data_IF_492736021222
#
_entry.id   IF_492736021222
#
_cell.length_a   1.000
_cell.length_b   1.000
_cell.length_c   1.000
_cell.angle_alpha   90.00
_cell.angle_beta   90.00
_cell.angle_gamma   90.00
#
_symmetry.space_group_name_H-M   'P 1'
#
loop_
_entity.id
_entity.type
_entity.pdbx_description
1 polymer ?
#
# COMPACT_ATOMS: atom_id res chain seq x y z
N UNK A 1 10.13 -10.53 22.13
CA UNK A 1 11.27 -9.59 21.34
C UNK A 1 11.51 -8.24 21.02
N UNK A 2 12.49 -8.05 20.94
CA UNK A 2 13.14 -6.42 21.65
C UNK A 2 13.18 -5.57 20.36
N UNK A 3 11.66 -5.85 19.72
CA UNK A 3 12.35 -4.31 18.76
C UNK A 3 13.17 -3.09 18.48
N UNK A 4 12.98 -2.65 20.04
CA UNK A 4 13.68 -1.58 20.46
C UNK A 4 14.58 -1.23 20.14
N UNK A 5 16.00 -2.31 19.78
CA UNK A 5 16.93 -1.95 19.65
C UNK A 5 17.87 -1.58 18.27
N UNK A 6 17.17 -2.21 17.14
CA UNK A 6 17.31 -1.34 15.25
C UNK A 6 16.58 -0.05 14.69
N UNK A 7 15.53 0.09 15.50
CA UNK A 7 14.69 1.09 15.03
C UNK A 7 14.96 2.57 15.66
N UNK A 8 15.36 3.59 14.77
CA UNK A 8 15.28 4.77 16.20
C UNK A 8 13.64 5.55 15.93
N UNK A 9 13.38 4.89 16.88
CA UNK A 9 11.82 5.30 16.87
C UNK A 9 11.40 6.58 17.90
N UNK A 10 10.92 7.92 17.06
CA UNK A 10 11.14 9.11 17.72
C UNK A 10 9.64 9.24 18.49
N UNK A 11 10.13 9.88 19.71
CA UNK A 11 9.12 10.39 20.66
C UNK A 11 7.48 10.74 19.75
N UNK A 12 7.75 11.51 18.71
CA UNK A 12 6.41 11.31 17.91
C UNK A 12 5.70 10.45 17.44
N UNK A 13 6.57 9.36 17.26
CA UNK A 13 5.83 8.18 17.02
C UNK A 13 4.90 7.54 17.98
N UNK A 14 5.99 7.57 19.58
CA UNK A 14 5.30 6.73 20.60
C UNK A 14 3.85 7.65 20.96
N UNK A 15 4.32 8.90 20.92
CA UNK A 15 3.10 10.13 20.94
C UNK A 15 1.88 9.20 19.95
N UNK A 16 2.27 9.66 18.97
CA UNK A 16 1.16 9.04 18.12
C UNK A 16 0.83 7.54 18.30
N UNK A 17 1.02 6.68 18.23
CA UNK A 17 0.20 5.45 19.14
C UNK A 17 -0.31 5.58 19.97
N UNK A 18 0.08 6.31 20.51
CA UNK A 18 -0.54 6.23 22.58
C UNK A 18 -1.92 7.34 22.34
N UNK A 19 -2.05 8.24 21.34
CA UNK A 19 -3.27 8.77 21.15
C UNK A 19 -4.18 7.97 20.33
N UNK A 20 -3.74 7.16 19.24
CA UNK A 20 -4.04 6.41 18.46
C UNK A 20 -4.67 4.87 19.17
N UNK A 21 -4.36 4.56 20.25
CA UNK A 21 -4.91 3.28 20.97
C UNK A 21 -5.72 4.00 22.14
N UNK A 22 -5.42 4.94 22.96
CA UNK A 22 -6.21 6.01 23.91
C UNK A 22 -7.45 6.40 23.48
N UNK A 23 -7.83 6.87 22.24
CA UNK A 23 -8.98 7.09 21.52
C UNK A 23 -9.53 6.05 20.63
N UNK A 24 -8.81 4.74 20.14
CA UNK A 24 -9.56 3.76 19.91
C UNK A 24 -9.73 4.57 18.12
N UNK A 25 -8.95 4.66 17.96
CA UNK A 25 -9.07 5.27 16.15
C UNK A 25 -8.30 3.88 15.78
N UNK A 26 -9.64 3.24 15.21
CA UNK A 26 -9.44 1.90 14.66
C UNK A 26 -8.85 1.91 13.03
N UNK A 27 -9.61 3.16 12.38
CA UNK A 27 -8.80 3.16 10.76
C UNK A 27 -7.86 4.19 10.90
N UNK A 28 -6.59 3.76 10.28
CA UNK A 28 -5.43 4.71 10.39
C UNK A 28 -5.01 4.09 8.98
N UNK A 29 -5.13 6.03 8.73
CA UNK A 29 -4.20 6.31 7.46
C UNK A 29 -2.96 6.39 7.23
N UNK A 30 -2.17 5.63 6.53
CA UNK A 30 -0.48 6.88 6.83
C UNK A 30 -0.49 7.43 5.40
N UNK A 31 0.03 8.49 5.46
CA UNK A 31 0.41 9.37 4.20
C UNK A 31 1.77 10.62 4.24
N UNK A 32 2.68 10.54 3.31
CA UNK A 32 4.20 11.15 3.03
C UNK A 32 4.73 10.81 2.41
N UNK A 33 5.75 11.62 2.02
CA UNK A 33 6.68 11.66 0.93
C UNK A 33 7.40 9.95 0.96
N UNK A 34 7.94 9.98 -0.64
CA UNK A 34 8.74 8.78 -0.11
C UNK A 34 10.28 8.78 0.74
N UNK A 35 10.82 7.91 1.53
CA UNK A 35 11.61 7.50 2.16
C UNK A 35 11.37 8.64 3.27
N UNK A 36 9.89 8.89 3.86
CA UNK A 36 10.07 9.31 5.13
C UNK A 36 9.26 8.15 6.33
N UNK A 37 9.67 7.09 6.04
CA UNK A 37 9.45 5.79 7.10
C UNK A 37 7.99 5.39 7.39
N UNK A 38 7.03 5.64 6.44
CA UNK A 38 5.64 5.18 6.36
C UNK A 38 5.61 3.70 6.77
N UNK A 39 5.87 2.84 5.70
CA UNK A 39 6.15 1.46 6.23
C UNK A 39 6.94 1.08 7.71
N UNK A 40 8.10 1.59 8.22
CA UNK A 40 8.03 1.67 9.46
C UNK A 40 7.37 1.99 10.66
N UNK A 41 6.61 2.73 10.38
CA UNK A 41 5.78 3.54 11.29
C UNK A 41 4.65 2.14 11.60
N UNK A 42 3.95 1.84 10.36
CA UNK A 42 3.29 0.85 10.12
C UNK A 42 3.54 -0.23 10.78
N UNK A 43 4.54 -0.78 11.17
CA UNK A 43 5.32 -2.00 11.33
C UNK A 43 5.42 -1.55 13.09
N UNK A 44 5.87 -0.62 13.39
CA UNK A 44 6.34 -0.35 14.66
C UNK A 44 4.35 -0.08 15.48
N UNK A 45 3.36 0.65 14.70
CA UNK A 45 2.22 0.67 15.33
C UNK A 45 1.17 -0.40 15.51
N UNK A 46 1.71 -1.18 14.26
CA UNK A 46 1.21 -3.14 14.53
C UNK A 46 1.46 -4.00 15.75
N UNK A 47 2.73 -4.03 15.94
CA UNK A 47 3.37 -4.29 17.35
C UNK A 47 3.09 -3.69 18.42
N UNK A 48 2.51 -1.95 18.66
CA UNK A 48 1.92 -1.62 19.65
C UNK A 48 0.93 -1.62 19.89
N UNK A 49 0.26 -2.17 19.12
CA UNK A 49 -1.18 -2.52 19.04
C UNK A 49 -1.55 -3.84 19.31
N UNK A 50 -0.56 -5.19 18.85
CA UNK A 50 -0.59 -5.94 19.32
C UNK A 50 -0.35 -6.50 20.97
N UNK A 51 0.76 -6.00 21.08
CA UNK A 51 1.31 -5.76 22.48
C UNK A 51 0.08 -5.58 23.61
N UNK A 52 -1.06 -4.43 23.14
CA UNK A 52 -1.53 -4.01 24.09
C UNK A 52 -2.62 -4.67 24.07
N UNK A 53 -3.04 -5.85 23.11
CA UNK A 53 -3.92 -6.94 23.61
C UNK A 53 -4.79 -7.51 22.02
N UNK A 54 -4.52 -6.23 21.62
CA UNK A 54 -5.35 -6.06 20.04
C UNK A 54 -4.71 -6.59 19.02
N UNK A 55 -6.14 -7.33 17.90
CA UNK A 55 -6.13 -7.62 16.65
C UNK A 55 -5.60 -6.67 15.59
N UNK A 56 -4.78 -6.74 14.14
CA UNK A 56 -4.34 -5.69 13.48
C UNK A 56 -3.99 -6.02 12.16
N UNK A 57 -5.35 -5.35 11.24
CA UNK A 57 -4.96 -5.40 9.65
C UNK A 57 -4.34 -4.54 9.04
N UNK A 58 -3.61 -5.16 8.46
CA UNK A 58 -2.13 -3.98 7.58
C UNK A 58 -2.70 -4.44 5.82
N UNK A 59 -3.37 -2.90 5.74
CA UNK A 59 -3.87 -2.59 4.45
C UNK A 59 -2.28 -1.97 3.74
N UNK A 60 -1.21 -3.09 3.02
CA UNK A 60 -0.44 -2.14 2.20
C UNK A 60 -0.49 -1.95 0.65
N UNK A 61 -1.08 -0.24 0.74
CA UNK A 61 -1.11 0.19 -0.66
C UNK A 61 -0.18 0.80 -1.01
N UNK A 62 1.21 0.62 -1.45
CA UNK A 62 2.14 0.77 -1.69
C UNK A 62 2.70 0.23 -2.70
N UNK A 63 2.29 -0.36 -3.76
CA UNK A 63 2.15 -0.99 -5.54
C UNK A 63 4.32 -0.92 -5.68
N UNK A 64 4.84 0.44 -5.22
CA UNK A 64 5.70 0.05 -5.75
C UNK A 64 6.55 -0.11 -4.84
N UNK A 65 6.51 -0.10 -3.49
CA UNK A 65 7.69 -0.66 -2.25
C UNK A 65 6.82 -1.28 -1.21
N UNK A 66 6.37 -3.17 -1.97
CA UNK A 66 5.93 -3.71 -0.91
C UNK A 66 6.81 -3.72 0.54
N UNK A 67 6.09 -3.75 1.40
CA UNK A 67 6.28 -4.88 2.75
C UNK A 67 5.55 -6.34 2.91
N UNK A 68 4.49 -6.77 2.25
CA UNK A 68 3.97 -7.60 2.05
C UNK A 68 3.23 -8.09 0.83
N UNK A 69 3.41 -9.23 0.00
CA UNK A 69 3.09 -10.14 -0.85
C UNK A 69 3.76 -9.35 -2.47
N UNK A 70 3.90 -9.65 -3.44
CA UNK A 70 4.37 -8.77 -4.54
C UNK A 70 4.23 -7.91 -4.60
N UNK A 71 4.80 -7.14 -5.91
CA UNK A 71 4.78 -5.83 -6.09
C UNK A 71 3.66 -5.79 -7.27
N UNK A 72 2.98 -4.08 -7.54
CA UNK A 72 1.99 -4.24 -8.74
C UNK A 72 0.71 -4.52 -8.04
N UNK A 73 0.38 -5.15 -6.30
CA UNK A 73 -0.56 -5.41 -5.64
C UNK A 73 -0.83 -4.47 -4.76
N UNK A 74 -1.99 -4.21 -3.85
CA UNK A 74 -2.44 -4.15 -3.09
C UNK A 74 -3.32 -5.50 -1.60
N UNK A 75 -2.28 -5.67 -0.78
CA UNK A 75 -2.25 -6.34 0.09
C UNK A 75 -3.52 -6.62 1.16
N UNK A 76 -3.82 -7.38 1.81
CA UNK A 76 -4.55 -7.47 3.38
C UNK A 76 -3.84 -8.10 3.85
N UNK A 77 -2.98 -8.00 4.82
CA UNK A 77 -2.50 -9.22 5.89
C UNK A 77 -2.69 -9.00 7.57
N UNK A 78 -2.57 -10.26 8.25
CA UNK A 78 -2.79 -10.01 9.46
C UNK A 78 -1.54 -10.14 10.08
N UNK A 79 -0.38 -9.17 10.70
CA UNK A 79 0.84 -9.03 11.63
C UNK A 79 0.29 -9.79 13.11
N UNK A 80 1.53 -10.22 13.51
CA UNK A 80 1.46 -11.23 14.45
C UNK A 80 2.49 -11.02 15.40
N UNK A 81 2.64 -11.35 16.82
CA UNK A 81 3.94 -11.40 17.48
C UNK A 81 4.94 -12.61 17.00
N UNK A 82 4.50 -13.49 16.24
CA UNK A 82 5.65 -14.34 16.23
C UNK A 82 6.50 -14.36 15.03
N UNK A 83 5.82 -13.95 13.62
CA UNK A 83 6.48 -13.83 12.87
C UNK A 83 7.02 -12.30 12.43
N UNK A 84 8.06 -12.51 11.78
CA UNK A 84 8.53 -10.77 11.27
C UNK A 84 8.17 -10.24 10.01
N UNK A 85 7.60 -9.00 10.06
CA UNK A 85 6.40 -8.10 9.28
C UNK A 85 7.17 -8.33 8.38
N UNK A 86 8.37 -8.80 7.42
CA UNK A 86 8.93 -9.01 6.09
C UNK A 86 7.90 -10.41 5.62
N UNK A 87 7.47 -11.25 6.73
CA UNK A 87 7.38 -12.69 6.56
C UNK A 87 6.02 -13.16 6.26
N UNK A 88 4.88 -12.21 6.76
CA UNK A 88 3.64 -12.03 6.79
C UNK A 88 3.73 -12.46 5.61
N UNK A 89 2.49 -13.78 5.11
CA UNK A 89 1.90 -13.79 3.96
C UNK A 89 0.14 -13.22 4.09
N UNK A 90 -0.10 -12.50 2.71
CA UNK A 90 -1.10 -11.98 2.17
C UNK A 90 -2.19 -12.51 2.49
N UNK A 91 -3.24 -12.37 3.25
CA UNK A 91 -4.38 -13.67 3.27
C UNK A 91 -5.46 -12.54 2.18
N UNK A 92 -5.40 -11.39 1.59
CA UNK A 92 -5.49 -11.32 0.37
C UNK A 92 -5.25 -10.39 -0.45
N UNK A 93 -4.89 -10.11 -1.67
CA UNK A 93 -4.76 -9.05 -2.74
C UNK A 93 -5.53 -8.62 -3.71
N UNK A 94 -5.11 -7.65 -3.99
CA UNK A 94 -5.98 -6.69 -5.72
C UNK A 94 -4.98 -5.97 -6.14
N UNK A 95 -4.76 -6.89 -7.49
CA UNK A 95 -4.07 -7.03 -8.64
C UNK A 95 -4.55 -5.60 -9.12
N UNK A 96 -3.35 -4.54 -9.22
CA UNK A 96 -3.23 -2.99 -10.06
C UNK A 96 -2.80 -3.58 -10.97
N UNK A 97 -1.81 -4.24 -11.53
CA UNK A 97 -1.02 -4.66 -12.77
C UNK A 97 -0.44 -3.51 -13.14
N UNK A 98 0.13 -2.56 -12.17
CA UNK A 98 1.34 -1.77 -12.22
C UNK A 98 2.09 -1.42 -10.89
N UNK A 99 3.45 -0.90 -10.91
CA UNK A 99 4.31 -0.64 -9.60
C UNK A 99 4.07 0.99 -10.09
N UNK A 100 4.09 1.66 -10.65
CA UNK A 100 3.33 2.99 -10.69
C UNK A 100 2.08 3.12 -10.63
N UNK A 101 1.41 4.13 -9.57
CA UNK A 101 0.11 4.93 -9.63
C UNK A 101 -0.19 5.34 -10.94
N UNK A 102 0.57 5.96 -11.76
CA UNK A 102 -0.06 6.66 -12.66
C UNK A 102 -0.72 6.09 -13.61
N UNK A 103 -1.34 6.32 -14.07
CA UNK A 103 -2.69 5.67 -15.15
C UNK A 103 -3.76 5.01 -14.16
N UNK A 104 -3.30 4.59 -13.04
CA UNK A 104 -3.72 3.31 -12.06
C UNK A 104 -4.47 4.30 -11.16
N UNK A 105 -5.10 5.14 -11.25
CA UNK A 105 -5.85 5.91 -9.82
C UNK A 105 -6.95 4.85 -9.38
N UNK A 106 -7.87 5.21 -9.70
CA UNK A 106 -9.11 4.22 -9.97
C UNK A 106 -8.91 2.70 -9.24
N UNK A 107 -8.06 1.72 -9.70
CA UNK A 107 -7.63 0.31 -9.50
C UNK A 107 -7.40 0.35 -7.85
N UNK A 108 -6.25 1.62 -8.03
CA UNK A 108 -5.35 2.09 -6.18
C UNK A 108 -6.80 2.45 -5.23
N UNK A 109 -7.46 3.41 -5.41
CA UNK A 109 -8.68 3.87 -4.66
C UNK A 109 -9.31 2.30 -4.88
N UNK A 110 -9.88 1.69 -5.19
CA UNK A 110 -11.16 0.58 -5.39
C UNK A 110 -10.14 -0.38 -4.68
N UNK A 111 -9.23 -0.57 -5.00
CA UNK A 111 -8.51 -2.31 -4.33
C UNK A 111 -8.46 -1.74 -2.77
N UNK A 112 -7.53 -0.33 -2.58
CA UNK A 112 -7.64 -0.07 -0.88
C UNK A 112 -9.07 -0.29 -0.44
N UNK A 113 -9.97 -0.01 -1.03
CA UNK A 113 -11.04 0.00 -0.52
C UNK A 113 -11.71 -1.27 -0.18
N UNK A 114 -11.52 -2.10 -1.29
CA UNK A 114 -12.05 -3.71 -0.86
C UNK A 114 -10.90 -4.54 0.04
N UNK A 115 -9.77 -4.04 0.16
CA UNK A 115 -8.63 -4.84 1.30
C UNK A 115 -9.17 -4.26 2.73
N UNK A 116 -9.81 -2.76 3.01
CA UNK A 116 -9.92 -2.32 4.26
C UNK A 116 -11.39 -3.06 4.63
N UNK A 117 -12.35 -3.27 3.15
CA UNK A 117 -13.57 -3.80 3.72
C UNK A 117 -13.61 -5.02 4.54
N UNK A 118 -12.88 -5.99 3.25
CA UNK A 118 -12.59 -7.65 4.26
C UNK A 118 -11.74 -7.90 5.26
N UNK A 119 -11.33 -6.63 5.62
CA UNK A 119 -10.45 -6.93 7.07
C UNK A 119 -11.19 -7.29 7.94
N UNK A 120 -10.55 -7.43 8.79
CA UNK A 120 -11.57 -8.20 9.88
C UNK A 120 -10.99 -7.82 11.34
N UNK A 121 -9.89 -7.65 11.77
CA UNK A 121 -9.50 -6.90 12.74
C UNK A 121 -10.02 -5.73 13.28
N UNK A 122 -10.35 -5.42 14.73
CA UNK A 122 -10.67 -4.06 15.39
C UNK A 122 -9.74 -3.03 14.94
N UNK A 123 -8.34 -2.84 14.46
CA UNK A 123 -7.44 -1.78 14.00
C UNK A 123 -7.22 -2.30 12.66
N UNK A 124 -7.08 -1.31 11.49
CA UNK A 124 -6.50 -1.64 10.22
C UNK A 124 -5.72 -0.24 10.12
N UNK A 125 -4.70 -0.33 9.59
CA UNK A 125 -3.55 0.20 9.28
C UNK A 125 -3.42 0.21 7.95
N UNK A 126 -3.45 1.21 7.17
CA UNK A 126 -3.32 1.66 5.73
C UNK A 126 -2.01 2.22 5.55
N UNK A 127 -1.22 1.66 4.50
CA UNK A 127 0.20 1.72 4.52
C UNK A 127 -0.21 2.45 2.82
N UNK A 128 0.41 3.72 2.31
CA UNK A 128 -0.11 4.14 1.11
C UNK A 128 1.50 4.60 0.62
N UNK A 129 1.56 4.63 -1.23
CA UNK A 129 2.45 5.36 -1.55
C UNK A 129 2.76 6.56 -1.53
N UNK A 130 4.35 7.11 -1.61
CA UNK A 130 5.16 8.31 -1.69
C UNK A 130 4.71 9.09 -2.41
N UNK A 131 3.50 8.84 -3.39
CA UNK A 131 3.49 10.00 -4.29
C UNK A 131 2.45 11.14 -3.69
N UNK A 132 2.97 12.42 -3.37
CA UNK A 132 1.96 13.36 -2.54
C UNK A 132 2.11 14.58 -3.17
N UNK A 133 2.30 14.91 -4.92
CA UNK A 133 2.46 15.63 -5.69
C UNK A 133 1.19 15.26 -6.74
N UNK A 134 0.73 16.26 -7.76
CA UNK A 134 -0.08 16.59 -8.58
C UNK A 134 -1.19 15.37 -8.47
N UNK A 135 -1.33 13.97 -9.51
CA UNK A 135 -2.07 13.23 -9.48
C UNK A 135 -2.00 12.66 -7.97
N UNK A 136 -0.71 12.31 -7.27
CA UNK A 136 -0.50 11.52 -6.04
C UNK A 136 -1.89 12.51 -4.94
N UNK A 137 -1.76 13.97 -4.91
CA UNK A 137 -2.68 14.95 -4.21
C UNK A 137 -4.31 14.12 -4.79
N UNK A 138 -5.05 14.31 -5.81
CA UNK A 138 -5.55 13.32 -6.15
C UNK A 138 -5.87 12.05 -5.62
N UNK A 139 -5.55 11.16 -5.92
CA UNK A 139 -5.00 10.21 -5.23
C UNK A 139 -5.14 10.32 -3.93
N UNK A 140 -4.58 10.77 -3.10
CA UNK A 140 -4.91 10.54 -1.39
C UNK A 140 -6.15 11.07 -1.07
N UNK A 141 -6.42 12.22 -1.58
CA UNK A 141 -8.18 12.77 -1.62
C UNK A 141 -9.18 11.60 -1.96
N UNK A 142 -9.18 10.66 -2.52
CA UNK A 142 -9.85 9.92 -3.24
C UNK A 142 -9.79 8.89 -1.69
N UNK A 143 -8.75 8.51 -1.60
CA UNK A 143 -8.00 7.46 -0.87
C UNK A 143 -8.89 7.94 0.80
N UNK A 144 -9.02 9.33 1.15
CA UNK A 144 -9.27 9.81 2.70
C UNK A 144 -10.89 10.00 2.50
N UNK A 145 -11.34 10.35 1.29
CA UNK A 145 -12.82 10.15 1.44
C UNK A 145 -13.90 9.06 0.86
N UNK A 146 -13.12 7.59 0.29
CA UNK A 146 -13.90 6.70 0.79
C UNK A 146 -13.05 5.75 1.48
N UNK A 147 -12.14 5.77 2.48
CA UNK A 147 -11.90 5.26 3.41
C UNK A 147 -12.54 5.86 5.02
N UNK A 148 -12.81 7.03 4.87
CA UNK A 148 -12.88 7.71 6.09
C UNK A 148 -12.55 7.30 7.36
N UNK A 149 -11.13 7.80 7.33
CA UNK A 149 -10.01 6.90 8.24
C UNK A 149 -10.49 7.83 9.61
N UNK A 150 -10.36 7.26 10.88
CA UNK A 150 -10.32 7.73 12.17
C UNK A 150 -9.64 8.81 12.33
N UNK A 151 -8.12 8.30 11.94
CA UNK A 151 -7.40 9.25 11.94
C UNK A 151 -6.62 9.11 10.67
N UNK A 152 -5.80 10.74 10.19
CA UNK A 152 -4.35 10.61 8.99
C UNK A 152 -3.46 11.13 10.06
N UNK A 153 -2.29 9.85 10.00
CA UNK A 153 -1.24 9.94 10.34
C UNK A 153 0.10 10.62 9.12
N UNK A 154 0.19 11.36 9.42
CA UNK A 154 1.00 12.52 8.42
C UNK A 154 2.59 12.61 9.07
N UNK A 155 3.45 12.02 7.80
CA UNK A 155 5.04 11.44 7.76
C UNK A 155 5.69 13.05 6.62
N UNK A 156 6.18 14.05 7.51
CA UNK A 156 7.02 14.94 6.93
C UNK A 156 8.09 15.72 7.39
N UNK A 157 8.87 16.26 7.06
CA UNK A 157 10.10 16.64 7.77
C UNK A 157 9.50 18.33 7.47
N UNK A 158 8.72 18.52 6.78
CA UNK A 158 8.27 20.16 7.11
C UNK A 158 6.68 20.15 6.12
N UNK A 159 6.73 20.86 5.82
CA UNK A 159 5.28 21.10 5.57
C UNK A 159 4.55 20.96 3.55
N UNK A 160 5.58 19.23 3.13
CA UNK A 160 5.02 19.01 2.05
C UNK A 160 3.93 18.27 1.71
N UNK A 161 2.81 17.97 2.79
CA UNK A 161 1.91 17.46 3.06
C UNK A 161 0.78 18.77 3.05
N UNK A 162 1.23 19.77 3.22
CA UNK A 162 0.16 20.79 3.69
C UNK A 162 -0.50 20.91 2.66
N UNK A 163 -0.46 20.54 1.30
CA UNK A 163 -1.40 20.65 0.13
C UNK A 163 -2.14 19.78 -0.25
N UNK A 164 -2.13 18.47 0.78
CA UNK A 164 -3.53 17.55 1.14
C UNK A 164 -3.94 17.74 2.14
N UNK A 165 -3.36 18.24 3.99
CA UNK A 165 -3.80 17.88 4.87
C UNK A 165 -4.70 19.31 5.16
N UNK A 166 -4.58 20.24 4.39
CA UNK A 166 -5.54 21.66 4.71
C UNK A 166 -6.62 21.30 3.99
N UNK A 167 -6.86 20.34 2.83
CA UNK A 167 -8.38 20.40 2.47
C UNK A 167 -9.05 19.32 3.12
N UNK A 168 -8.68 18.55 4.58
CA UNK A 168 -9.48 17.46 4.67
C UNK A 168 -8.79 18.13 6.58
N UNK A 169 -8.85 19.32 6.85
CA UNK A 169 -8.74 19.68 7.92
C UNK A 169 -9.45 19.71 9.10
N UNK A 170 -11.37 18.94 8.67
CA UNK A 170 -11.49 18.55 9.61
C UNK A 170 -11.26 16.77 9.90
N UNK A 171 -10.64 16.54 9.56
CA UNK A 171 -10.38 14.92 10.41
C UNK A 171 -9.19 15.28 11.13
N UNK A 172 -9.02 14.06 11.79
CA UNK A 172 -8.21 14.10 12.71
C UNK A 172 -6.54 13.80 11.97
N UNK A 173 -5.82 14.89 12.19
CA UNK A 173 -4.36 14.43 11.73
C UNK A 173 -3.55 14.84 12.28
N UNK A 174 -2.42 13.67 13.04
CA UNK A 174 -1.31 13.70 13.54
C UNK A 174 -0.31 13.71 12.53
N UNK A 175 0.77 15.03 12.88
CA UNK A 175 2.22 15.14 12.41
C UNK A 175 2.93 14.66 12.72
N UNK A 176 3.93 13.86 12.18
CA UNK A 176 5.09 13.41 12.89
C UNK A 176 6.58 13.62 12.32
N UNK A 177 7.36 13.74 12.68
CA UNK A 177 8.92 14.07 11.70
C UNK A 177 9.08 12.34 11.26
N UNK A 178 9.73 11.72 10.26
CA UNK A 178 10.54 11.00 9.91
C UNK A 178 11.55 10.60 10.92
N UNK A 179 11.89 8.86 10.92
CA UNK A 179 13.13 9.02 11.99
C UNK A 179 14.10 9.33 10.99
N UNK A 180 15.28 9.44 12.29
CA UNK A 180 16.75 10.01 11.60
C UNK A 180 17.22 8.91 10.53
N UNK A 181 16.60 7.84 11.11
CA UNK A 181 17.66 6.81 10.07
C UNK A 181 16.83 6.49 8.56
N UNK A 182 15.65 7.40 8.45
CA UNK A 182 15.04 7.63 7.11
C UNK A 182 16.02 7.77 5.59
N UNK A 183 16.81 6.62 4.98
CA UNK A 183 17.75 6.81 4.25
C UNK A 183 17.05 7.55 2.78
N UNK A 184 17.15 7.77 1.62
CA UNK A 184 16.77 8.46 0.42
C UNK A 184 17.30 6.68 0.00
N UNK A 185 16.39 6.00 -0.99
CA UNK A 185 16.87 4.54 -2.18
C UNK A 185 16.65 5.28 -3.30
N UNK A 186 18.05 4.97 -4.02
CA UNK A 186 18.08 5.47 -5.18
C UNK A 186 17.21 4.20 -6.29
N UNK A 187 16.69 4.70 -7.68
CA UNK A 187 15.88 4.39 -8.39
C UNK A 187 16.38 3.23 -9.10
N UNK A 188 17.92 2.42 -8.80
CA UNK A 188 18.23 1.28 -9.23
C UNK A 188 17.94 0.22 -8.06
N UNK A 189 17.86 0.82 -6.69
CA UNK A 189 17.94 0.35 -5.28
C UNK A 189 16.21 -0.44 -5.77
N UNK A 190 15.32 0.58 -6.02
CA UNK A 190 13.91 0.24 -6.01
C UNK A 190 13.70 -0.49 -6.93
N UNK A 191 14.71 -0.51 -7.95
CA UNK A 191 14.05 -1.76 -9.13
C UNK A 191 15.06 -3.03 -9.05
N UNK A 192 15.81 -2.85 -8.17
CA UNK A 192 16.71 -4.17 -7.80
C UNK A 192 15.77 -5.01 -6.49
N UNK A 193 15.14 -4.02 -5.64
CA UNK A 193 13.80 -4.98 -4.89
C UNK A 193 12.69 -5.29 -5.25
N UNK A 194 12.31 -4.69 -6.21
CA UNK A 194 11.13 -5.36 -6.75
C UNK A 194 11.45 -6.42 -7.88
N UNK A 195 12.71 -6.50 -8.45
CA UNK A 195 13.11 -7.61 -9.25
C UNK A 195 13.08 -8.77 -8.23
N UNK A 196 13.61 -8.65 -7.36
CA UNK A 196 13.99 -9.54 -5.67
C UNK A 196 12.43 -9.96 -5.40
N UNK A 197 11.60 -9.05 -5.15
CA UNK A 197 10.61 -9.07 -4.82
C UNK A 197 9.54 -10.04 -5.00
N UNK A 198 10.04 -9.86 -7.03
CA UNK A 198 9.15 -10.53 -7.47
C UNK A 198 9.75 -11.93 -8.02
N UNK A 199 11.05 -12.64 -7.92
CA UNK A 199 11.45 -13.25 -7.90
C UNK A 199 11.16 -14.75 -6.67
N UNK A 200 11.28 -13.36 -5.66
CA UNK A 200 11.18 -14.60 -4.34
C UNK A 200 9.90 -14.93 -4.25
N UNK A 201 8.52 -14.01 -4.90
CA UNK A 201 6.98 -14.80 -5.19
C UNK A 201 6.95 -15.48 -5.75
N UNK A 202 7.81 -16.19 -6.93
CA UNK A 202 7.61 -16.92 -7.35
C UNK A 202 8.63 -18.05 -7.84
N UNK A 203 9.63 -18.35 -6.65
CA UNK A 203 10.35 -19.59 -6.35
C UNK A 203 9.98 -20.44 -6.39
N UNK A 204 8.72 -20.63 -5.72
CA UNK A 204 8.38 -22.31 -5.39
C UNK A 204 6.78 -22.40 -5.84
N UNK A 205 6.70 -21.57 -7.00
CA UNK A 205 5.61 -21.73 -7.84
C UNK A 205 5.27 -23.05 -9.06
N UNK A 206 4.22 -23.22 -9.10
CA UNK A 206 3.93 -24.35 -10.14
C UNK A 206 3.87 -23.63 -11.45
N UNK A 207 4.03 -24.11 -12.78
CA UNK A 207 3.50 -23.21 -14.22
C UNK A 207 2.06 -24.03 -14.46
N UNK A 208 1.59 -22.86 -14.89
CA UNK A 208 0.31 -23.44 -15.45
C UNK A 208 0.05 -22.82 -16.40
N UNK A 209 -0.48 -23.47 -17.25
CA UNK A 209 -0.97 -23.78 -18.86
C UNK A 209 -2.36 -23.16 -18.87
N UNK A 210 -2.68 -21.99 -19.74
CA UNK A 210 -4.38 -21.59 -19.86
C UNK A 210 -4.58 -21.32 -21.47
N UNK A 211 -5.26 -21.94 -21.67
CA UNK A 211 -6.01 -21.38 -22.79
C UNK A 211 -6.14 -19.85 -23.30
N UNK A 212 -5.77 -19.06 -23.90
CA UNK A 212 -5.93 -17.86 -23.69
C UNK A 212 -7.74 -17.80 -24.75
N UNK A 213 -7.91 -18.56 -25.58
CA UNK A 213 -9.42 -18.15 -26.12
C UNK A 213 -10.38 -18.32 -24.69
N UNK A 214 -10.37 -19.27 -23.74
CA UNK A 214 -11.18 -19.42 -22.47
C UNK A 214 -10.59 -18.29 -21.76
N UNK A 215 -10.22 -17.57 -21.59
CA UNK A 215 -9.76 -16.69 -20.55
C UNK A 215 -10.68 -15.17 -21.02
N UNK A 216 -11.18 -14.73 -19.91
CA UNK A 216 -11.47 -13.35 -20.20
C UNK A 216 -10.62 -11.99 -19.17
N UNK A 217 -10.12 -11.75 -20.13
CA UNK A 217 -9.38 -10.20 -19.60
C UNK A 217 -10.18 -8.91 -18.94
N UNK A 218 -9.85 -8.64 -17.41
CA UNK A 218 -10.43 -6.91 -17.47
C UNK A 218 -9.19 -6.40 -17.62
N UNK A 219 -9.67 -5.34 -17.74
CA UNK A 219 -8.93 -4.04 -17.96
C UNK A 219 -7.95 -4.02 -19.10
N UNK A 220 -8.59 -4.90 -19.83
CA UNK A 220 -7.84 -5.05 -21.33
C UNK A 220 -8.49 -4.50 -22.41
N UNK A 221 -7.92 -4.76 -23.58
CA UNK A 221 -8.47 -4.73 -24.75
C UNK A 221 -8.94 -5.99 -25.56
N UNK A 222 -7.79 -6.91 -24.89
CA UNK A 222 -7.48 -8.28 -25.58
C UNK A 222 -9.02 -8.76 -25.17
N UNK A 223 -9.32 -9.38 -26.68
CA UNK A 223 -10.83 -10.12 -26.86
C UNK A 223 -11.46 -9.27 -27.11
N UNK A 224 -11.64 -8.17 -27.19
CA UNK A 224 -12.76 -6.77 -26.57
C UNK A 224 -13.30 -5.95 -28.07
N UNK A 225 -12.59 -6.41 -29.05
CA UNK A 225 -12.62 -6.04 -30.56
C UNK A 225 -13.28 -6.72 -31.31
N UNK A 226 -13.61 -6.33 -32.20
CA UNK A 226 -13.72 -7.26 -33.97
C UNK A 226 -12.64 -8.21 -34.50
N UNK A 227 -12.33 -9.63 -34.14
CA UNK A 227 -11.50 -10.18 -34.75
C UNK A 227 -11.18 -9.45 -36.37
N UNK A 228 -10.35 -9.30 -36.95
CA UNK A 228 -9.81 -9.22 -38.76
C UNK A 228 -8.69 -10.21 -38.71
N UNK A 229 -8.22 -10.66 -39.88
CA UNK A 229 -7.51 -11.23 -40.46
C UNK A 229 -6.27 -10.03 -41.06
N UNK A 230 -4.91 -10.29 -40.29
CA UNK A 230 -4.14 -10.11 -41.06
C UNK A 230 -2.92 -10.23 -40.59
N UNK A 231 -1.76 -10.45 -42.17
CA UNK A 231 -0.70 -11.07 -41.89
C UNK A 231 0.82 -10.54 -41.40
N UNK A 232 1.01 -11.46 -40.74
CA UNK A 232 2.11 -11.24 -39.75
C UNK A 232 1.47 -10.55 -37.67
N UNK A 233 0.18 -11.26 -37.82
CA UNK A 233 -0.34 -10.70 -36.57
C UNK A 233 -1.10 -12.09 -35.91
N UNK A 234 -0.75 -12.48 -34.93
CA UNK A 234 -1.58 -13.23 -34.07
C UNK A 234 -2.54 -12.69 -33.11
N UNK A 235 -3.87 -12.73 -33.48
CA UNK A 235 -4.64 -12.40 -32.84
C UNK A 235 -5.17 -10.53 -33.04
N UNK A 236 -5.37 -10.24 -34.01
CA UNK A 236 -5.59 -9.18 -34.55
C UNK A 236 -6.96 -8.29 -33.61
N UNK A 237 -7.64 -7.87 -33.89
CA UNK A 237 -8.47 -6.58 -33.65
C UNK A 237 -8.30 -5.32 -33.70
N UNK A 238 -9.96 -4.92 -33.98
CA UNK A 238 -9.80 -3.45 -33.99
C UNK A 238 -11.58 -3.10 -33.14
N UNK A 239 -10.50 -2.16 -31.90
CA UNK A 239 -11.61 -1.69 -31.21
C UNK A 239 -12.42 -0.02 -32.27
N UNK A 240 -13.58 -0.40 -32.04
CA UNK A 240 -14.17 1.20 -32.74
C UNK A 240 -14.19 2.12 -31.50
N UNK A 241 -13.25 2.84 -32.05
CA UNK A 241 -13.19 4.56 -31.11
C UNK A 241 -14.47 4.88 -31.05
#
# INVERSE_FOLDING_TARGET
MNMKSDLDIPRSWENAAGRILSNRWRKVLVIGGIDRGKSTFCRYLSEVILISGHEVSFVDADVGQKDVGPPSTITLSYPNLLNEFENIEPAAFYFVGSVTPEGHLLPMVVGTKKMVEISRAPFVIINTTGLIHQTGRILKGYKIELIRPDVIVAIEKSNELKSITNQYRNHRIIRIEPSGRAVRKDIEERRKRRETAFANYFEDHNEVELDIEQLLFQRSLLFSGKRIERENSVHSEITLS
#
